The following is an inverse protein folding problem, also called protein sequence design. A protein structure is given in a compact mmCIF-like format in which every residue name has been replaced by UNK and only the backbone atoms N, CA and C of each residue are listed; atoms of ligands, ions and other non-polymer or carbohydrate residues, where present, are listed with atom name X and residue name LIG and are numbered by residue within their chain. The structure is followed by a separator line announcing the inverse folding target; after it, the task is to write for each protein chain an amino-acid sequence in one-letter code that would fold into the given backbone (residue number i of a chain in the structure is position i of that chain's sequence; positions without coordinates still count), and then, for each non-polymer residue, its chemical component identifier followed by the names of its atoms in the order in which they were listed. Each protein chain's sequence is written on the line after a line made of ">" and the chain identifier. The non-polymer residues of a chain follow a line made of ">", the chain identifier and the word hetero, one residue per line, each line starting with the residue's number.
data_IF_009530670840
#
_entry.id   IF_009530670840
#
_cell.length_a   1.000
_cell.length_b   1.000
_cell.length_c   1.000
_cell.angle_alpha   90.00
_cell.angle_beta   90.00
_cell.angle_gamma   90.00
#
_symmetry.space_group_name_H-M   'P 1'
#
loop_
_entity.id
_entity.type
_entity.pdbx_description
1 polymer ?
#
# COMPACT_ATOMS: atom_id res chain seq x y z
N UNK A 1 -31.51 0.08 -26.77
CA UNK A 1 -30.10 -0.34 -26.22
C UNK A 1 -29.19 0.40 -26.31
N UNK A 2 -28.51 1.06 -24.73
CA UNK A 2 -27.61 2.44 -24.42
C UNK A 2 -26.37 1.41 -24.66
N UNK A 3 -25.39 2.32 -25.62
CA UNK A 3 -23.98 2.29 -25.96
C UNK A 3 -23.18 3.05 -25.36
N UNK A 4 -22.81 2.51 -24.22
CA UNK A 4 -21.63 3.74 -23.26
C UNK A 4 -20.59 3.54 -24.27
N UNK A 5 -20.62 4.67 -25.10
CA UNK A 5 -19.28 5.08 -25.46
C UNK A 5 -18.23 5.76 -24.65
N UNK A 6 -17.40 4.85 -24.30
CA UNK A 6 -16.43 5.76 -23.02
C UNK A 6 -15.13 6.13 -23.91
N UNK A 7 -14.77 6.73 -23.57
CA UNK A 7 -14.56 8.04 -24.34
C UNK A 7 -12.89 7.50 -23.82
N UNK A 8 -12.02 6.94 -24.50
CA UNK A 8 -10.62 6.73 -24.17
C UNK A 8 -10.05 7.95 -23.74
N UNK A 9 -10.09 9.04 -22.84
CA UNK A 9 -9.22 10.01 -22.46
C UNK A 9 -7.98 10.04 -22.62
N UNK A 10 -7.09 10.03 -23.57
CA UNK A 10 -5.99 9.35 -23.89
C UNK A 10 -4.94 10.67 -22.93
N UNK A 11 -4.79 10.38 -21.74
CA UNK A 11 -3.35 11.35 -21.44
C UNK A 11 -2.02 11.66 -22.16
N UNK A 12 -1.92 13.20 -21.54
CA UNK A 12 -1.02 13.94 -23.02
C UNK A 12 -0.13 12.89 -22.73
N UNK A 13 0.94 11.93 -23.37
CA UNK A 13 2.28 11.48 -23.50
C UNK A 13 2.89 12.34 -24.37
N UNK A 14 3.83 12.69 -23.72
CA UNK A 14 4.93 13.36 -24.78
C UNK A 14 5.83 11.84 -25.96
N UNK A 15 5.65 12.38 -26.87
CA UNK A 15 5.39 11.42 -28.16
C UNK A 15 7.20 12.04 -28.25
N UNK A 16 8.33 11.52 -27.74
CA UNK A 16 9.95 11.30 -27.78
C UNK A 16 10.53 10.76 -28.60
N UNK A 17 11.51 10.36 -29.64
CA UNK A 17 12.35 9.68 -30.03
C UNK A 17 12.36 8.18 -29.07
N UNK A 18 12.08 7.08 -28.73
CA UNK A 18 12.68 6.20 -27.65
C UNK A 18 14.01 6.24 -27.42
N UNK A 19 14.51 6.82 -26.18
CA UNK A 19 15.50 6.65 -25.71
C UNK A 19 16.16 5.27 -25.62
N UNK A 20 17.24 5.00 -26.15
CA UNK A 20 18.02 3.94 -25.72
C UNK A 20 18.06 3.46 -24.04
N UNK A 21 17.20 2.40 -23.93
CA UNK A 21 17.04 1.74 -22.64
C UNK A 21 18.40 2.14 -21.71
N UNK A 22 18.91 2.71 -20.93
CA UNK A 22 20.02 2.47 -19.94
C UNK A 22 20.29 0.87 -19.64
N UNK A 23 21.15 0.23 -19.98
CA UNK A 23 21.51 -1.26 -20.09
C UNK A 23 21.48 -1.63 -18.44
N UNK A 24 21.24 -2.49 -18.43
CA UNK A 24 20.88 -2.99 -16.85
C UNK A 24 22.48 -3.80 -16.45
N UNK A 25 23.50 -3.67 -17.44
CA UNK A 25 24.34 -3.94 -17.40
C UNK A 25 25.44 -3.47 -16.02
N UNK A 26 24.98 -2.18 -15.54
CA UNK A 26 25.69 -1.70 -14.59
C UNK A 26 25.06 -2.21 -13.23
N UNK A 27 24.10 -3.15 -13.24
CA UNK A 27 23.12 -3.67 -11.93
C UNK A 27 22.77 -5.06 -12.44
N UNK A 28 23.55 -5.84 -13.40
CA UNK A 28 23.28 -7.27 -13.27
C UNK A 28 23.05 -7.96 -11.84
N UNK A 29 22.23 -8.39 -11.68
CA UNK A 29 21.62 -8.81 -10.46
C UNK A 29 21.94 -10.42 -10.95
N UNK A 30 23.53 -10.83 -10.41
CA UNK A 30 23.88 -12.60 -10.86
C UNK A 30 22.70 -12.92 -10.71
N UNK A 31 22.20 -14.27 -11.28
CA UNK A 31 21.11 -15.66 -11.36
C UNK A 31 21.49 -16.52 -9.51
N UNK A 32 22.57 -16.09 -9.43
CA UNK A 32 23.22 -16.32 -7.80
C UNK A 32 22.76 -15.86 -7.29
N UNK A 33 22.24 -14.55 -7.24
CA UNK A 33 22.14 -13.67 -6.10
C UNK A 33 20.51 -13.53 -6.18
N UNK A 34 19.91 -13.59 -7.08
CA UNK A 34 18.46 -13.40 -7.10
C UNK A 34 17.97 -14.83 -6.76
N UNK A 35 18.35 -15.92 -6.75
CA UNK A 35 18.22 -17.57 -6.26
C UNK A 35 18.14 -17.50 -4.77
N UNK A 36 19.58 -16.78 -4.17
CA UNK A 36 19.35 -16.14 -2.96
C UNK A 36 18.58 -15.77 -2.25
N UNK A 37 17.99 -14.61 -3.18
CA UNK A 37 17.35 -13.38 -1.99
C UNK A 37 15.97 -14.17 -2.40
N UNK A 38 15.58 -15.20 -3.42
CA UNK A 38 14.26 -16.01 -3.49
C UNK A 38 14.38 -16.78 -2.24
N UNK A 39 14.99 -17.63 -1.92
CA UNK A 39 15.42 -18.50 -1.12
C UNK A 39 15.19 -17.77 0.18
N UNK A 40 16.22 -16.62 0.53
CA UNK A 40 16.25 -15.89 1.77
C UNK A 40 14.34 -15.24 1.97
N UNK A 41 13.69 -15.12 0.73
CA UNK A 41 12.44 -14.36 0.65
C UNK A 41 11.15 -15.58 1.39
N UNK A 42 11.48 -17.03 0.76
CA UNK A 42 10.48 -17.86 1.32
C UNK A 42 10.88 -18.42 2.79
N UNK A 43 12.47 -18.29 3.48
CA UNK A 43 12.19 -18.67 4.86
C UNK A 43 11.70 -17.28 5.58
N UNK A 44 11.32 -15.82 5.32
CA UNK A 44 10.65 -14.81 6.27
C UNK A 44 9.00 -15.15 6.41
N UNK A 45 8.54 -16.27 6.68
CA UNK A 45 7.17 -17.01 6.43
C UNK A 45 6.30 -16.12 7.53
N UNK A 46 7.19 -15.78 8.86
CA UNK A 46 6.82 -15.09 10.10
C UNK A 46 6.33 -13.83 9.84
N UNK A 47 7.58 -13.44 9.49
CA UNK A 47 7.71 -11.61 9.11
C UNK A 47 6.41 -11.29 7.78
N UNK A 48 6.26 -12.25 7.20
CA UNK A 48 5.29 -11.90 6.12
C UNK A 48 3.87 -11.74 6.57
N UNK A 49 3.96 -13.06 6.99
CA UNK A 49 2.56 -13.01 7.96
C UNK A 49 2.18 -11.70 8.84
N UNK A 50 3.74 -11.09 9.56
CA UNK A 50 3.25 -9.81 10.26
C UNK A 50 2.97 -8.17 8.94
N UNK A 51 3.33 -9.11 8.04
CA UNK A 51 3.63 -7.77 7.32
C UNK A 51 2.38 -7.42 5.88
N UNK A 52 1.85 -8.93 5.95
CA UNK A 52 0.26 -8.93 5.41
C UNK A 52 -0.36 -8.01 6.40
N UNK A 53 -0.70 -7.27 6.18
CA UNK A 53 -1.76 -6.29 7.00
C UNK A 53 -3.00 -6.50 6.17
N UNK A 54 -3.56 -7.60 6.55
CA UNK A 54 -5.00 -7.77 6.00
C UNK A 54 -6.12 -6.92 6.31
N UNK A 55 -6.64 -7.03 5.42
CA UNK A 55 -8.52 -5.94 5.82
C UNK A 55 -8.50 -5.68 6.86
N UNK A 56 -8.75 -6.76 8.25
CA UNK A 56 -9.09 -6.92 9.08
C UNK A 56 -8.55 -6.22 9.99
N UNK A 57 -7.04 -6.32 9.91
CA UNK A 57 -5.90 -5.19 10.42
C UNK A 57 -6.01 -4.10 10.09
N UNK A 58 -6.76 -3.86 8.69
CA UNK A 58 -6.45 -2.14 8.61
C UNK A 58 -7.63 -2.05 9.16
N UNK A 59 -9.00 -2.58 9.19
CA UNK A 59 -9.83 -1.87 10.25
C UNK A 59 -9.97 -1.78 11.55
N UNK A 60 -9.38 -2.93 11.81
CA UNK A 60 -8.96 -3.07 13.14
C UNK A 60 -8.08 -1.84 13.86
N UNK A 61 -6.87 -1.53 12.70
CA UNK A 61 -6.30 -0.38 13.25
C UNK A 61 -6.78 0.83 13.15
N UNK A 62 -7.90 1.59 12.42
CA UNK A 62 -8.39 2.84 12.08
C UNK A 62 -9.69 2.74 13.28
N UNK A 63 -10.10 1.25 14.21
CA UNK A 63 -11.37 1.40 15.32
C UNK A 63 -10.19 1.96 16.34
N UNK A 64 -8.85 1.23 16.64
CA UNK A 64 -8.16 1.40 17.93
C UNK A 64 -7.28 2.96 17.82
N UNK A 65 -6.96 3.50 16.85
CA UNK A 65 -6.94 4.94 16.57
C UNK A 65 -8.09 5.91 17.23
N UNK A 66 -9.40 5.45 17.02
CA UNK A 66 -10.29 5.97 16.91
C UNK A 66 -10.75 6.09 18.58
N UNK A 67 -10.61 4.88 18.90
CA UNK A 67 -10.54 5.33 20.87
C UNK A 67 -9.59 5.58 21.25
N UNK A 68 -8.19 5.55 21.04
CA UNK A 68 -7.02 6.13 21.44
C UNK A 68 -7.15 7.66 21.27
N UNK A 69 -7.54 8.51 20.53
CA UNK A 69 -7.45 9.54 20.06
C UNK A 69 -9.35 10.20 20.23
N UNK A 70 -10.11 9.38 21.30
CA UNK A 70 -11.27 9.67 22.01
C UNK A 70 -10.76 10.62 23.20
N UNK A 71 -11.18 11.83 23.24
CA UNK A 71 -10.80 12.92 23.87
C UNK A 71 -11.60 12.61 25.35
N UNK A 72 -11.16 12.05 25.96
CA UNK A 72 -12.28 11.74 27.46
C UNK A 72 -12.22 13.06 28.37
N UNK A 73 -13.12 13.40 28.71
CA UNK A 73 -13.51 14.17 29.74
C UNK A 73 -12.59 14.09 31.59
N UNK A 74 -12.22 14.59 31.72
CA UNK A 74 -11.49 15.31 33.51
C UNK A 74 -12.38 14.25 34.10
N UNK A 75 -11.67 13.62 35.26
CA UNK A 75 -12.83 13.02 36.49
C UNK A 75 -13.69 13.77 36.94
N UNK A 76 -14.99 13.55 37.32
CA UNK A 76 -15.99 14.67 37.87
C UNK A 76 -16.62 15.46 36.70
N UNK A 77 -16.06 15.90 35.17
CA UNK A 77 -16.50 16.90 34.26
C UNK A 77 -18.03 15.71 33.77
N UNK A 78 -19.15 16.01 33.24
CA UNK A 78 -20.51 15.54 32.73
C UNK A 78 -20.56 16.38 31.58
N UNK A 79 -20.63 15.59 30.11
CA UNK A 79 -21.37 16.27 28.92
C UNK A 79 -22.93 15.87 29.19
N UNK A 80 -23.08 17.32 28.27
CA UNK A 80 -24.58 16.93 28.24
C UNK A 80 -25.09 16.74 26.44
N UNK A 81 -25.40 15.58 26.42
CA UNK A 81 -25.88 15.73 24.72
C UNK A 81 -27.41 16.47 24.50
N UNK A 82 -27.52 17.71 23.94
CA UNK A 82 -28.53 18.38 23.55
C UNK A 82 -28.83 17.87 22.06
N UNK A 83 -30.20 16.64 22.15
CA UNK A 83 -30.90 16.27 20.82
C UNK A 83 -31.25 17.53 19.67
#
# INVERSE_FOLDING_TARGET
>A
MAGNETEIVGLPVLIEPQRLRPSLLRSESSAAFVSQLIAARAHMATQRARRRTTPEGAVGAYGQTARLTQRRMPQGYRKTVVA
#
